data_IF_268982870622
#
_entry.id   IF_268982870622
#
_cell.length_a   1.000
_cell.length_b   1.000
_cell.length_c   1.000
_cell.angle_alpha   90.00
_cell.angle_beta   90.00
_cell.angle_gamma   90.00
#
_symmetry.space_group_name_H-M   'P 1'
#
loop_
_entity.id
_entity.type
_entity.pdbx_description
1 polymer ?
2 non-polymer ?
3 non-polymer ?
4 water ?
#
# COMPACT_ATOMS: atom_id res chain seq x y z
N UNK A 4 6.27 29.64 8.81
CA UNK A 4 5.75 28.25 9.10
C UNK A 4 6.31 27.25 8.08
N UNK A 5 7.35 26.46 8.41
CA UNK A 5 8.10 25.71 7.40
C UNK A 5 7.27 24.51 6.89
N UNK A 6 7.53 24.10 5.66
CA UNK A 6 6.86 22.90 5.12
C UNK A 6 7.58 21.67 5.61
N UNK A 7 6.84 20.59 5.93
CA UNK A 7 7.48 19.43 6.50
C UNK A 7 8.27 18.64 5.48
N UNK A 8 9.29 17.93 5.98
CA UNK A 8 10.16 17.00 5.21
C UNK A 8 9.69 15.57 5.47
N UNK A 9 8.97 15.36 6.56
CA UNK A 9 8.47 14.03 6.97
C UNK A 9 7.14 14.20 7.71
N UNK A 10 6.21 13.25 7.49
CA UNK A 10 4.93 13.19 8.22
C UNK A 10 4.82 11.80 8.82
N UNK A 11 3.91 11.68 9.75
CA UNK A 11 3.54 10.33 10.23
C UNK A 11 2.12 10.04 9.82
N UNK A 12 1.93 8.78 9.43
CA UNK A 12 0.66 8.28 8.89
C UNK A 12 0.23 7.08 9.72
N UNK A 13 -1.00 7.13 10.22
CA UNK A 13 -1.66 6.00 10.88
C UNK A 13 -2.51 5.27 9.86
N UNK A 14 -2.35 3.97 9.81
CA UNK A 14 -3.19 3.07 9.01
C UNK A 14 -3.91 2.15 9.96
N UNK A 15 -5.25 2.09 9.92
CA UNK A 15 -6.01 1.10 10.68
C UNK A 15 -6.82 0.21 9.77
N UNK A 16 -6.91 -1.06 10.10
CA UNK A 16 -7.84 -1.97 9.44
C UNK A 16 -8.61 -2.75 10.47
N UNK A 17 -9.91 -2.74 10.34
CA UNK A 17 -10.77 -3.51 11.26
C UNK A 17 -11.97 -4.08 10.55
N UNK A 18 -12.12 -5.39 10.60
CA UNK A 18 -13.36 -6.05 10.17
C UNK A 18 -14.26 -6.08 11.40
N UNK A 19 -15.31 -5.29 11.38
CA UNK A 19 -16.16 -5.00 12.56
C UNK A 19 -17.19 -6.11 12.77
N UNK A 20 -17.30 -7.07 11.86
CA UNK A 20 -18.20 -8.20 12.06
C UNK A 20 -19.65 -7.78 12.17
N UNK A 21 -20.00 -6.70 11.48
CA UNK A 21 -21.40 -6.18 11.36
C UNK A 21 -21.95 -5.85 12.76
N UNK A 22 -21.08 -5.44 13.69
CA UNK A 22 -21.51 -5.06 15.06
C UNK A 22 -21.02 -3.67 15.33
N UNK A 23 -21.79 -2.84 16.07
CA UNK A 23 -21.31 -1.54 16.46
C UNK A 23 -20.07 -1.66 17.34
N UNK A 24 -19.21 -0.64 17.30
CA UNK A 24 -18.02 -0.68 18.11
C UNK A 24 -18.35 -0.44 19.57
N UNK A 25 -17.42 -0.75 20.49
CA UNK A 25 -17.61 -0.44 21.89
C UNK A 25 -17.43 1.07 22.05
N UNK A 26 -17.67 1.56 23.27
CA UNK A 26 -17.69 3.03 23.50
C UNK A 26 -16.28 3.64 23.41
N UNK A 27 -15.25 2.88 23.70
CA UNK A 27 -13.88 3.41 23.63
C UNK A 27 -13.05 2.54 22.69
N UNK A 28 -12.45 3.21 21.71
CA UNK A 28 -11.60 2.52 20.70
C UNK A 28 -10.25 3.23 20.62
N UNK A 29 -9.93 4.08 21.60
CA UNK A 29 -8.68 4.86 21.56
C UNK A 29 -7.39 4.04 21.48
N UNK A 30 -7.37 2.82 22.04
CA UNK A 30 -6.19 1.92 22.00
C UNK A 30 -5.76 1.71 20.55
N UNK A 31 -6.73 1.64 19.63
CA UNK A 31 -6.43 1.42 18.20
C UNK A 31 -5.56 2.57 17.70
N UNK A 32 -5.99 3.80 17.90
CA UNK A 32 -5.30 4.98 17.34
C UNK A 32 -4.01 5.28 18.10
N UNK A 33 -3.86 4.74 19.27
CA UNK A 33 -2.63 4.84 20.08
C UNK A 33 -1.64 3.70 19.78
N UNK A 34 -1.96 2.76 18.90
CA UNK A 34 -1.04 1.64 18.61
C UNK A 34 -0.66 0.91 19.90
N UNK A 35 -1.67 0.57 20.70
CA UNK A 35 -1.52 -0.17 21.99
C UNK A 35 -2.10 -1.58 21.83
N UNK A 36 -1.40 -2.57 22.38
CA UNK A 36 -1.91 -3.93 22.44
C UNK A 36 -0.77 -4.85 22.27
N UNK A 37 -0.86 -5.73 21.27
CA UNK A 37 0.18 -6.72 20.94
C UNK A 37 0.97 -6.26 19.73
N UNK A 38 2.19 -6.77 19.59
CA UNK A 38 3.01 -6.58 18.41
C UNK A 38 4.02 -5.49 18.67
N UNK A 39 4.31 -4.71 17.61
CA UNK A 39 5.23 -3.56 17.65
C UNK A 39 4.39 -2.32 17.98
N UNK A 40 4.42 -1.91 19.25
CA UNK A 40 3.50 -0.90 19.79
C UNK A 40 4.23 0.42 19.95
N UNK A 41 3.43 1.46 20.07
CA UNK A 41 3.90 2.84 20.15
C UNK A 41 4.20 3.20 21.60
N UNK A 42 5.29 3.93 21.80
CA UNK A 42 5.76 4.42 23.12
C UNK A 42 4.65 5.25 23.77
N UNK A 43 4.43 5.04 25.08
CA UNK A 43 3.46 5.86 25.86
C UNK A 43 3.79 7.34 25.80
N UNK A 44 5.06 7.70 25.68
CA UNK A 44 5.46 9.11 25.66
C UNK A 44 4.94 9.85 24.44
N UNK A 45 4.49 9.12 23.41
CA UNK A 45 3.96 9.71 22.16
C UNK A 45 2.44 9.83 22.19
N UNK A 46 1.74 9.46 23.24
CA UNK A 46 0.27 9.33 23.17
C UNK A 46 -0.42 10.63 22.77
N UNK A 47 0.12 11.78 23.20
CA UNK A 47 -0.59 13.03 22.90
C UNK A 47 -0.17 13.60 21.55
N UNK A 48 0.81 13.02 20.88
CA UNK A 48 1.36 13.55 19.62
C UNK A 48 0.46 13.05 18.51
N UNK A 49 -0.25 13.92 17.79
CA UNK A 49 -1.13 13.46 16.74
C UNK A 49 -0.28 12.99 15.56
N UNK A 50 -0.73 11.96 14.88
CA UNK A 50 -0.28 11.66 13.53
C UNK A 50 -0.78 12.77 12.62
N UNK A 51 -0.06 12.95 11.53
CA UNK A 51 -0.45 13.96 10.53
C UNK A 51 -1.70 13.55 9.75
N UNK A 52 -1.78 12.28 9.43
CA UNK A 52 -2.87 11.68 8.61
C UNK A 52 -3.29 10.38 9.28
N UNK A 53 -4.58 10.15 9.43
CA UNK A 53 -5.14 8.86 9.89
C UNK A 53 -5.98 8.29 8.77
N UNK A 54 -5.70 7.06 8.39
CA UNK A 54 -6.46 6.37 7.34
C UNK A 54 -7.06 5.14 7.95
N UNK A 55 -8.39 5.07 7.93
CA UNK A 55 -9.17 4.04 8.70
C UNK A 55 -9.96 3.17 7.72
N UNK A 56 -9.55 1.90 7.57
CA UNK A 56 -10.26 0.95 6.69
C UNK A 56 -11.11 0.06 7.56
N UNK A 57 -12.38 -0.05 7.23
CA UNK A 57 -13.25 -1.03 7.89
C UNK A 57 -13.83 -1.99 6.85
N UNK A 58 -14.17 -3.16 7.33
CA UNK A 58 -14.90 -4.20 6.58
C UNK A 58 -16.04 -4.65 7.45
N UNK A 59 -17.10 -5.13 6.80
CA UNK A 59 -18.30 -5.56 7.57
C UNK A 59 -18.72 -4.41 8.51
N UNK A 60 -18.66 -3.19 8.03
CA UNK A 60 -18.96 -1.98 8.82
C UNK A 60 -20.46 -1.72 8.79
N UNK A 61 -21.16 -1.80 9.95
CA UNK A 61 -22.63 -1.65 9.95
C UNK A 61 -23.09 -0.19 10.08
N UNK A 62 -22.16 0.72 10.30
CA UNK A 62 -22.48 2.11 10.66
C UNK A 62 -22.77 2.90 9.40
N UNK A 63 -23.46 4.01 9.53
CA UNK A 63 -23.50 4.99 8.44
C UNK A 63 -22.17 5.73 8.42
N UNK A 64 -21.87 6.42 7.32
CA UNK A 64 -20.68 7.29 7.23
C UNK A 64 -20.73 8.29 8.39
N UNK A 65 -21.89 8.90 8.62
CA UNK A 65 -21.99 9.92 9.65
C UNK A 65 -21.69 9.31 11.01
N UNK A 66 -22.28 8.17 11.31
CA UNK A 66 -22.08 7.53 12.62
C UNK A 66 -20.59 7.26 12.86
N UNK A 67 -19.90 6.74 11.86
CA UNK A 67 -18.49 6.37 12.05
C UNK A 67 -17.62 7.61 12.12
N UNK A 68 -17.86 8.62 11.30
CA UNK A 68 -17.12 9.89 11.36
C UNK A 68 -17.22 10.50 12.76
N UNK A 69 -18.43 10.51 13.32
CA UNK A 69 -18.70 10.95 14.71
C UNK A 69 -17.70 10.27 15.65
N UNK A 70 -17.70 8.94 15.63
CA UNK A 70 -16.88 8.13 16.55
C UNK A 70 -15.41 8.39 16.31
N UNK A 71 -15.00 8.42 15.06
CA UNK A 71 -13.56 8.61 14.76
C UNK A 71 -13.12 9.99 15.23
N UNK A 72 -13.80 11.03 14.83
CA UNK A 72 -13.33 12.37 15.15
C UNK A 72 -13.29 12.60 16.66
N UNK A 73 -14.34 12.17 17.37
CA UNK A 73 -14.41 12.26 18.86
C UNK A 73 -13.21 11.55 19.47
N UNK A 74 -12.94 10.32 19.02
CA UNK A 74 -11.85 9.47 19.58
C UNK A 74 -10.51 10.21 19.39
N UNK A 75 -10.26 10.78 18.21
CA UNK A 75 -8.99 11.50 17.99
C UNK A 75 -8.97 12.77 18.85
N UNK A 76 -10.08 13.47 18.94
CA UNK A 76 -10.06 14.73 19.73
C UNK A 76 -9.77 14.38 21.20
N UNK A 77 -10.31 13.27 21.72
CA UNK A 77 -10.08 12.87 23.12
C UNK A 77 -8.60 12.59 23.32
N UNK A 78 -7.96 11.91 22.39
CA UNK A 78 -6.52 11.53 22.47
C UNK A 78 -5.66 12.79 22.38
N UNK A 79 -5.91 13.64 21.40
CA UNK A 79 -4.92 14.63 20.94
C UNK A 79 -5.33 16.06 21.25
N UNK A 80 -6.60 16.28 21.58
CA UNK A 80 -7.19 17.64 21.73
C UNK A 80 -7.16 18.41 20.41
N UNK A 81 -7.05 17.69 19.28
CA UNK A 81 -7.12 18.28 17.93
C UNK A 81 -8.40 17.82 17.25
N UNK A 82 -9.07 18.76 16.60
CA UNK A 82 -10.25 18.47 15.77
C UNK A 82 -9.80 18.22 14.33
N UNK A 83 -9.83 16.97 13.90
CA UNK A 83 -9.28 16.59 12.59
C UNK A 83 -10.25 16.98 11.49
N UNK A 84 -9.72 17.27 10.33
CA UNK A 84 -10.51 17.57 9.13
C UNK A 84 -10.71 16.29 8.36
N UNK A 85 -11.87 16.15 7.78
CA UNK A 85 -12.19 14.97 6.96
C UNK A 85 -11.69 15.22 5.56
N UNK A 86 -10.70 14.47 5.06
CA UNK A 86 -10.15 14.57 3.70
C UNK A 86 -11.06 13.85 2.74
N UNK A 87 -11.47 12.62 3.09
CA UNK A 87 -12.27 11.80 2.19
C UNK A 87 -12.90 10.67 2.96
N UNK A 88 -14.04 10.21 2.46
CA UNK A 88 -14.71 9.01 2.97
C UNK A 88 -15.35 8.32 1.78
N UNK A 89 -15.18 7.03 1.65
CA UNK A 89 -15.77 6.29 0.52
C UNK A 89 -16.15 4.92 0.98
N UNK A 90 -17.33 4.49 0.61
CA UNK A 90 -17.91 3.20 1.04
C UNK A 90 -18.39 2.40 -0.16
N UNK A 91 -18.04 1.12 -0.20
CA UNK A 91 -18.61 0.14 -1.15
C UNK A 91 -19.22 -0.94 -0.29
N UNK A 92 -20.53 -1.09 -0.33
CA UNK A 92 -21.25 -2.06 0.51
C UNK A 92 -20.90 -1.79 1.96
N UNK A 93 -20.21 -2.70 2.63
CA UNK A 93 -19.79 -2.51 4.03
C UNK A 93 -18.28 -2.40 4.15
N UNK A 94 -17.61 -2.00 3.06
CA UNK A 94 -16.15 -1.74 3.01
C UNK A 94 -15.95 -0.23 2.95
N UNK A 95 -15.22 0.36 3.87
CA UNK A 95 -15.15 1.82 3.99
C UNK A 95 -13.71 2.28 4.23
N UNK A 96 -13.41 3.43 3.70
CA UNK A 96 -12.14 4.11 4.02
C UNK A 96 -12.43 5.54 4.41
N UNK A 97 -11.81 6.00 5.49
CA UNK A 97 -11.87 7.40 5.99
C UNK A 97 -10.46 7.94 6.06
N UNK A 98 -10.24 9.14 5.55
CA UNK A 98 -8.97 9.84 5.70
C UNK A 98 -9.22 11.13 6.48
N UNK A 99 -8.50 11.27 7.58
CA UNK A 99 -8.55 12.44 8.44
C UNK A 99 -7.17 13.07 8.46
N UNK A 100 -7.11 14.40 8.55
CA UNK A 100 -5.81 15.09 8.61
C UNK A 100 -5.83 16.22 9.61
N UNK A 101 -4.67 16.53 10.19
CA UNK A 101 -4.51 17.73 11.04
C UNK A 101 -5.07 18.93 10.29
N UNK A 102 -5.70 19.89 11.00
CA UNK A 102 -6.15 21.11 10.33
C UNK A 102 -5.04 21.91 9.66
N UNK A 103 -3.83 21.89 10.17
CA UNK A 103 -2.68 22.64 9.60
C UNK A 103 -2.39 22.15 8.18
N UNK A 104 -2.84 20.92 7.83
CA UNK A 104 -2.56 20.31 6.52
C UNK A 104 -3.62 20.60 5.48
N UNK A 105 -4.65 21.35 5.84
CA UNK A 105 -5.79 21.54 4.94
C UNK A 105 -5.37 22.12 3.58
N UNK A 106 -4.43 23.06 3.58
CA UNK A 106 -3.98 23.77 2.35
C UNK A 106 -2.67 23.15 1.82
N UNK A 107 -2.36 21.95 2.30
CA UNK A 107 -1.25 21.12 1.74
C UNK A 107 -1.82 19.94 0.95
N UNK A 108 -3.10 19.67 1.11
CA UNK A 108 -3.78 18.48 0.54
C UNK A 108 -4.62 18.93 -0.64
N UNK A 109 -4.49 18.25 -1.75
CA UNK A 109 -5.28 18.58 -2.95
C UNK A 109 -5.42 17.35 -3.83
N UNK A 110 -6.12 17.45 -4.93
CA UNK A 110 -6.24 16.36 -5.94
C UNK A 110 -6.77 15.11 -5.24
N UNK A 111 -7.83 15.23 -4.46
CA UNK A 111 -8.36 14.10 -3.71
C UNK A 111 -9.18 13.28 -4.69
N UNK A 112 -8.91 11.98 -4.74
CA UNK A 112 -9.62 10.99 -5.59
C UNK A 112 -10.12 9.85 -4.72
N UNK A 113 -11.27 9.30 -5.08
CA UNK A 113 -11.83 8.09 -4.45
C UNK A 113 -12.29 7.17 -5.53
N UNK A 114 -12.25 5.88 -5.26
CA UNK A 114 -12.79 4.88 -6.20
C UNK A 114 -13.04 3.58 -5.47
N UNK A 115 -13.69 2.67 -6.14
CA UNK A 115 -13.92 1.32 -5.59
C UNK A 115 -13.80 0.32 -6.73
N UNK A 116 -13.58 -0.92 -6.38
CA UNK A 116 -13.59 -2.03 -7.31
C UNK A 116 -14.40 -3.13 -6.67
N UNK A 117 -15.35 -3.71 -7.38
CA UNK A 117 -16.13 -4.88 -6.98
C UNK A 117 -15.44 -6.10 -7.54
N UNK A 118 -15.07 -7.09 -6.72
CA UNK A 118 -14.38 -8.32 -7.24
C UNK A 118 -15.40 -9.42 -7.58
N UNK A 119 -14.99 -10.39 -8.40
CA UNK A 119 -15.81 -11.60 -8.64
C UNK A 119 -16.82 -11.40 -9.74
N UNK A 120 -17.61 -12.46 -10.04
CA UNK A 120 -18.60 -12.50 -11.17
C UNK A 120 -19.79 -13.32 -10.70
N UNK A 121 -21.02 -12.78 -10.82
CA UNK A 121 -22.32 -13.45 -10.55
C UNK A 121 -22.39 -13.86 -9.06
N UNK A 122 -22.33 -15.16 -8.74
CA UNK A 122 -22.13 -15.75 -7.38
C UNK A 122 -21.23 -14.86 -6.51
N UNK A 123 -20.03 -14.56 -7.03
CA UNK A 123 -18.85 -14.04 -6.29
C UNK A 123 -18.79 -12.51 -6.39
N UNK A 124 -19.71 -11.86 -7.12
CA UNK A 124 -19.90 -10.38 -7.07
C UNK A 124 -21.01 -10.10 -6.06
N UNK A 125 -20.74 -9.26 -5.07
CA UNK A 125 -21.82 -8.71 -4.23
C UNK A 125 -21.38 -8.35 -2.85
N UNK A 126 -20.24 -8.83 -2.35
CA UNK A 126 -19.78 -8.12 -1.13
C UNK A 126 -18.28 -7.85 -0.95
N UNK A 127 -17.42 -8.43 -1.80
CA UNK A 127 -15.95 -8.30 -1.70
C UNK A 127 -15.48 -7.24 -2.70
N UNK A 128 -14.37 -6.58 -2.38
CA UNK A 128 -13.77 -5.60 -3.27
C UNK A 128 -12.92 -4.66 -2.49
N UNK A 129 -12.78 -3.45 -3.01
CA UNK A 129 -11.87 -2.50 -2.38
C UNK A 129 -12.40 -1.11 -2.54
N UNK A 130 -12.00 -0.24 -1.63
CA UNK A 130 -12.16 1.22 -1.75
C UNK A 130 -10.79 1.88 -1.64
N UNK A 131 -10.63 3.04 -2.22
CA UNK A 131 -9.35 3.74 -2.10
C UNK A 131 -9.48 5.23 -2.17
N UNK A 132 -8.43 5.88 -1.73
CA UNK A 132 -8.31 7.34 -1.70
C UNK A 132 -6.90 7.65 -2.15
N UNK A 133 -6.75 8.70 -2.94
CA UNK A 133 -5.45 9.32 -3.20
C UNK A 133 -5.53 10.82 -3.06
N UNK A 134 -4.39 11.42 -2.83
CA UNK A 134 -4.29 12.89 -2.84
C UNK A 134 -2.83 13.25 -2.92
N UNK A 135 -2.59 14.52 -3.19
CA UNK A 135 -1.25 15.12 -3.10
C UNK A 135 -1.12 15.75 -1.72
N UNK A 136 0.00 15.55 -1.05
CA UNK A 136 0.39 16.26 0.17
C UNK A 136 1.62 17.06 -0.27
N UNK A 137 1.45 18.36 -0.47
CA UNK A 137 2.50 19.19 -1.11
C UNK A 137 3.05 18.45 -2.35
N UNK A 138 4.33 18.16 -2.46
CA UNK A 138 4.90 17.58 -3.67
C UNK A 138 4.82 16.07 -3.71
N UNK A 139 4.14 15.43 -2.75
CA UNK A 139 4.19 13.97 -2.59
C UNK A 139 2.80 13.40 -2.83
N UNK A 140 2.72 12.37 -3.66
CA UNK A 140 1.44 11.67 -3.96
C UNK A 140 1.30 10.50 -2.98
N UNK A 141 0.11 10.37 -2.42
CA UNK A 141 -0.20 9.35 -1.42
C UNK A 141 -1.42 8.57 -1.90
N UNK A 142 -1.36 7.25 -1.87
CA UNK A 142 -2.48 6.38 -2.20
C UNK A 142 -2.77 5.41 -1.08
N UNK A 143 -4.03 5.05 -0.92
CA UNK A 143 -4.49 4.19 0.17
C UNK A 143 -5.57 3.27 -0.34
N UNK A 144 -5.43 1.99 -0.10
CA UNK A 144 -6.39 0.96 -0.58
C UNK A 144 -6.81 0.14 0.62
N UNK A 145 -8.10 0.03 0.86
CA UNK A 145 -8.71 -0.89 1.83
C UNK A 145 -9.42 -1.96 1.04
N UNK A 146 -9.00 -3.18 1.11
CA UNK A 146 -9.65 -4.30 0.42
C UNK A 146 -10.15 -5.36 1.39
N UNK A 147 -11.30 -5.90 1.09
CA UNK A 147 -11.89 -7.09 1.73
C UNK A 147 -11.88 -8.18 0.67
N UNK A 148 -10.91 -9.06 0.74
CA UNK A 148 -10.72 -10.13 -0.26
C UNK A 148 -11.56 -11.35 0.11
N UNK A 149 -11.62 -12.27 -0.85
CA UNK A 149 -12.43 -13.49 -0.76
C UNK A 149 -11.99 -14.26 0.48
N UNK A 150 -12.96 -14.81 1.20
CA UNK A 150 -12.70 -15.59 2.43
C UNK A 150 -12.50 -17.07 2.14
N UNK A 151 -11.97 -17.77 3.12
CA UNK A 151 -11.90 -19.23 3.08
C UNK A 151 -10.50 -19.72 2.88
N UNK A 152 -10.06 -20.67 3.68
CA UNK A 152 -8.68 -21.19 3.62
C UNK A 152 -8.31 -21.73 2.24
N UNK A 153 -9.31 -22.23 1.50
CA UNK A 153 -9.13 -22.96 0.22
C UNK A 153 -8.96 -21.98 -0.94
N UNK A 154 -9.15 -20.67 -0.71
CA UNK A 154 -9.32 -19.68 -1.81
C UNK A 154 -8.18 -18.67 -1.95
N UNK A 155 -6.98 -19.12 -1.67
CA UNK A 155 -5.84 -18.18 -1.78
C UNK A 155 -5.69 -17.69 -3.23
N UNK A 156 -5.93 -18.53 -4.21
CA UNK A 156 -5.78 -18.11 -5.63
C UNK A 156 -6.82 -17.03 -5.96
N UNK A 157 -8.05 -17.19 -5.47
CA UNK A 157 -9.12 -16.18 -5.68
C UNK A 157 -8.67 -14.87 -5.06
N UNK A 158 -8.10 -14.91 -3.86
CA UNK A 158 -7.58 -13.68 -3.23
C UNK A 158 -6.55 -13.04 -4.17
N UNK A 159 -5.65 -13.85 -4.69
CA UNK A 159 -4.60 -13.29 -5.57
C UNK A 159 -5.25 -12.63 -6.81
N UNK A 160 -6.27 -13.27 -7.35
CA UNK A 160 -7.01 -12.71 -8.48
C UNK A 160 -7.73 -11.42 -8.07
N UNK A 161 -8.31 -11.39 -6.88
CA UNK A 161 -8.95 -10.17 -6.38
C UNK A 161 -7.92 -9.02 -6.35
N UNK A 162 -6.74 -9.30 -5.80
CA UNK A 162 -5.65 -8.30 -5.75
C UNK A 162 -5.38 -7.74 -7.17
N UNK A 163 -5.22 -8.61 -8.17
CA UNK A 163 -4.88 -8.11 -9.52
C UNK A 163 -6.04 -7.29 -10.08
N UNK A 164 -7.29 -7.75 -9.90
CA UNK A 164 -8.41 -6.91 -10.36
C UNK A 164 -8.39 -5.52 -9.69
N UNK A 165 -8.16 -5.44 -8.39
CA UNK A 165 -8.15 -4.17 -7.68
C UNK A 165 -7.04 -3.27 -8.23
N UNK A 166 -5.86 -3.88 -8.35
CA UNK A 166 -4.61 -3.26 -8.86
C UNK A 166 -4.86 -2.66 -10.25
N UNK A 167 -5.61 -3.38 -11.08
CA UNK A 167 -5.84 -2.97 -12.49
C UNK A 167 -6.87 -1.87 -12.57
N UNK A 168 -7.94 -1.98 -11.79
CA UNK A 168 -9.17 -1.25 -12.12
C UNK A 168 -9.45 -0.13 -11.14
N UNK A 169 -8.73 -0.04 -10.03
CA UNK A 169 -8.94 1.08 -9.10
C UNK A 169 -8.34 2.35 -9.70
N UNK A 170 -9.15 3.35 -9.98
CA UNK A 170 -8.74 4.55 -10.71
C UNK A 170 -8.46 5.68 -9.74
N UNK A 171 -7.23 5.73 -9.25
CA UNK A 171 -6.77 6.76 -8.32
C UNK A 171 -5.58 7.46 -8.94
N UNK A 172 -5.21 8.61 -8.38
CA UNK A 172 -4.06 9.38 -8.80
C UNK A 172 -4.21 9.98 -10.16
N UNK A 173 -3.08 10.34 -10.74
CA UNK A 173 -3.01 11.24 -11.92
C UNK A 173 -3.38 10.45 -13.18
N UNK A 174 -4.55 10.73 -13.73
CA UNK A 174 -5.06 10.00 -14.93
C UNK A 174 -4.12 10.18 -16.13
N UNK A 175 -3.26 11.23 -16.11
CA UNK A 175 -2.29 11.39 -17.22
C UNK A 175 -1.24 10.29 -17.20
N UNK A 176 -1.11 9.58 -16.07
CA UNK A 176 -0.16 8.44 -15.98
C UNK A 176 -0.80 7.19 -16.58
N UNK A 177 -1.25 7.29 -17.84
CA UNK A 177 -2.13 6.27 -18.44
C UNK A 177 -1.55 4.88 -18.45
N UNK A 178 -0.23 4.63 -18.69
CA UNK A 178 0.27 3.27 -18.71
C UNK A 178 0.42 2.62 -17.34
N UNK A 179 0.20 3.40 -16.30
CA UNK A 179 0.58 2.97 -14.93
C UNK A 179 -0.65 2.68 -14.09
N UNK A 180 -0.61 1.55 -13.43
CA UNK A 180 -1.63 1.20 -12.43
C UNK A 180 -1.27 1.80 -11.07
N UNK A 181 -2.14 1.56 -10.08
CA UNK A 181 -1.89 2.21 -8.78
C UNK A 181 -0.56 1.79 -8.17
N UNK A 182 0.04 0.67 -8.55
CA UNK A 182 1.32 0.26 -7.93
C UNK A 182 2.48 1.12 -8.42
N UNK A 183 2.25 2.05 -9.33
CA UNK A 183 3.29 3.00 -9.79
C UNK A 183 2.86 4.45 -9.69
N UNK A 184 1.64 4.78 -9.28
CA UNK A 184 1.20 6.18 -9.37
C UNK A 184 1.59 7.02 -8.16
N UNK A 185 2.03 6.41 -7.06
CA UNK A 185 2.18 7.16 -5.81
C UNK A 185 3.58 7.08 -5.24
N UNK A 186 4.02 8.17 -4.64
CA UNK A 186 5.27 8.19 -3.88
C UNK A 186 5.21 7.09 -2.81
N UNK A 187 4.06 7.04 -2.14
CA UNK A 187 3.79 6.06 -1.08
C UNK A 187 2.39 5.47 -1.29
N UNK A 188 2.31 4.14 -1.41
CA UNK A 188 1.02 3.44 -1.52
C UNK A 188 0.88 2.52 -0.33
N UNK A 189 -0.24 2.63 0.38
CA UNK A 189 -0.53 1.74 1.54
C UNK A 189 -1.71 0.89 1.15
N UNK A 190 -1.59 -0.41 1.29
CA UNK A 190 -2.64 -1.36 0.92
C UNK A 190 -2.91 -2.23 2.14
N UNK A 191 -4.13 -2.20 2.63
CA UNK A 191 -4.49 -2.82 3.90
C UNK A 191 -5.88 -3.38 3.78
N UNK A 192 -6.30 -4.13 4.78
CA UNK A 192 -7.67 -4.61 4.82
C UNK A 192 -7.75 -5.99 5.42
N UNK A 193 -8.95 -6.55 5.34
CA UNK A 193 -9.17 -7.99 5.57
C UNK A 193 -8.80 -8.73 4.30
N UNK A 194 -7.52 -8.97 4.17
CA UNK A 194 -6.97 -9.68 3.01
C UNK A 194 -7.32 -11.16 3.05
N UNK A 195 -7.66 -11.68 4.23
CA UNK A 195 -8.31 -13.01 4.35
C UNK A 195 -7.38 -14.17 4.04
N UNK A 196 -6.08 -13.98 3.98
CA UNK A 196 -5.14 -15.11 3.88
C UNK A 196 -5.05 -15.79 5.24
N UNK A 197 -4.91 -17.12 5.19
CA UNK A 197 -5.01 -17.98 6.36
C UNK A 197 -3.71 -18.69 6.66
N UNK A 198 -3.67 -19.20 7.87
CA UNK A 198 -2.58 -20.12 8.28
C UNK A 198 -2.97 -21.51 7.80
N UNK A 199 -2.23 -22.01 6.80
CA UNK A 199 -2.58 -23.25 6.07
C UNK A 199 -1.93 -24.44 6.79
N UNK A 200 -2.59 -24.92 7.84
CA UNK A 200 -2.19 -26.10 8.61
C UNK A 200 -3.42 -26.99 8.65
N UNK A 201 -3.25 -28.31 8.93
CA UNK A 201 -4.41 -29.19 8.95
C UNK A 201 -5.38 -28.76 10.04
N UNK A 202 -6.68 -28.94 9.80
CA UNK A 202 -7.76 -28.46 10.70
C UNK A 202 -7.68 -29.19 12.05
N UNK A 203 -7.14 -30.41 12.09
CA UNK A 203 -6.97 -31.20 13.33
C UNK A 203 -5.73 -30.72 14.12
N UNK A 204 -4.98 -29.75 13.61
CA UNK A 204 -3.97 -29.02 14.40
C UNK A 204 -4.53 -27.76 15.07
N UNK A 205 -5.84 -27.54 15.09
CA UNK A 205 -6.44 -26.30 15.65
C UNK A 205 -5.96 -26.10 17.07
N UNK A 206 -6.04 -27.09 17.94
CA UNK A 206 -5.73 -26.88 19.36
C UNK A 206 -4.23 -26.65 19.50
N UNK A 207 -3.42 -27.32 18.71
CA UNK A 207 -1.97 -27.08 18.68
C UNK A 207 -1.71 -25.63 18.33
N UNK A 208 -2.38 -25.11 17.31
CA UNK A 208 -2.17 -23.70 16.91
C UNK A 208 -2.52 -22.74 18.06
N UNK A 209 -3.64 -22.99 18.72
CA UNK A 209 -4.10 -22.19 19.87
C UNK A 209 -3.04 -22.19 20.97
N UNK A 210 -2.46 -23.35 21.26
CA UNK A 210 -1.44 -23.44 22.35
C UNK A 210 -0.18 -22.69 21.90
N UNK A 211 0.19 -22.71 20.60
CA UNK A 211 1.35 -21.91 20.14
C UNK A 211 1.06 -20.42 20.36
N UNK A 212 -0.17 -19.99 20.05
CA UNK A 212 -0.55 -18.58 20.22
C UNK A 212 -0.49 -18.17 21.69
N UNK A 213 -0.94 -19.02 22.58
CA UNK A 213 -0.92 -18.74 24.04
C UNK A 213 0.51 -18.61 24.56
N UNK A 214 1.46 -19.26 23.92
CA UNK A 214 2.89 -19.18 24.26
C UNK A 214 3.58 -18.06 23.51
N UNK A 215 2.84 -17.31 22.69
CA UNK A 215 3.42 -16.22 21.86
C UNK A 215 4.54 -16.74 20.98
N UNK A 216 4.36 -17.94 20.44
CA UNK A 216 5.34 -18.62 19.57
C UNK A 216 4.73 -18.65 18.19
N UNK A 217 5.00 -17.63 17.38
CA UNK A 217 4.32 -17.47 16.07
C UNK A 217 5.14 -18.05 14.92
N UNK A 218 6.40 -18.44 15.09
CA UNK A 218 7.26 -18.73 13.93
C UNK A 218 6.70 -19.88 13.10
N UNK A 219 6.23 -20.96 13.70
CA UNK A 219 5.77 -22.15 12.96
C UNK A 219 4.37 -21.87 12.40
N UNK A 220 3.73 -20.80 12.86
CA UNK A 220 2.44 -20.42 12.25
C UNK A 220 2.72 -19.51 11.05
N UNK A 221 3.58 -18.50 11.21
CA UNK A 221 3.89 -17.54 10.13
C UNK A 221 4.52 -18.27 8.93
N UNK A 222 5.25 -19.37 9.16
CA UNK A 222 5.84 -20.11 8.02
C UNK A 222 4.72 -20.76 7.20
N UNK A 223 3.47 -20.81 7.67
CA UNK A 223 2.33 -21.35 6.89
C UNK A 223 1.33 -20.25 6.54
N UNK A 224 1.64 -18.99 6.86
CA UNK A 224 0.71 -17.90 6.47
C UNK A 224 0.69 -17.77 4.96
N UNK A 225 -0.52 -17.83 4.40
CA UNK A 225 -0.66 -17.85 2.93
C UNK A 225 -0.14 -16.56 2.33
N UNK A 226 -0.34 -15.42 2.95
CA UNK A 226 0.11 -14.17 2.33
C UNK A 226 1.67 -14.16 2.27
N UNK A 227 2.34 -14.53 3.32
CA UNK A 227 3.82 -14.62 3.28
C UNK A 227 4.26 -15.64 2.23
N UNK A 228 3.60 -16.79 2.14
CA UNK A 228 4.10 -17.84 1.20
C UNK A 228 3.79 -17.41 -0.20
N UNK A 229 2.60 -16.89 -0.48
CA UNK A 229 2.27 -16.43 -1.82
C UNK A 229 3.17 -15.29 -2.24
N UNK A 230 3.49 -14.38 -1.32
CA UNK A 230 4.40 -13.24 -1.61
C UNK A 230 5.80 -13.80 -1.94
N UNK A 231 6.27 -14.79 -1.19
CA UNK A 231 7.63 -15.33 -1.41
C UNK A 231 7.70 -16.06 -2.75
N UNK A 232 6.58 -16.60 -3.24
CA UNK A 232 6.53 -17.25 -4.55
C UNK A 232 6.12 -16.27 -5.66
N UNK A 233 6.04 -14.98 -5.37
CA UNK A 233 5.78 -13.91 -6.33
C UNK A 233 4.42 -14.14 -6.97
N UNK A 234 3.44 -14.58 -6.20
CA UNK A 234 2.05 -14.79 -6.70
C UNK A 234 1.16 -13.58 -6.45
N UNK A 235 1.58 -12.68 -5.56
CA UNK A 235 0.74 -11.56 -5.11
C UNK A 235 1.61 -10.51 -4.45
N UNK A 236 1.18 -9.26 -4.48
CA UNK A 236 1.84 -8.19 -3.75
C UNK A 236 3.34 -8.09 -4.09
N UNK A 237 3.68 -8.30 -5.34
CA UNK A 237 5.07 -8.17 -5.79
C UNK A 237 5.52 -6.74 -5.52
N UNK A 238 6.69 -6.60 -4.92
CA UNK A 238 7.39 -5.33 -4.64
C UNK A 238 6.73 -4.55 -3.53
N UNK A 239 5.85 -5.14 -2.75
CA UNK A 239 5.33 -4.53 -1.51
C UNK A 239 6.12 -4.99 -0.31
N UNK A 240 6.10 -4.19 0.75
CA UNK A 240 6.74 -4.47 2.06
C UNK A 240 5.66 -4.76 3.11
N UNK A 241 5.99 -5.56 4.12
CA UNK A 241 5.17 -5.73 5.32
C UNK A 241 6.14 -5.81 6.47
N UNK A 242 5.81 -5.14 7.57
CA UNK A 242 6.58 -5.24 8.83
C UNK A 242 6.41 -6.65 9.40
N UNK A 243 7.43 -7.14 10.11
CA UNK A 243 7.35 -8.45 10.75
C UNK A 243 6.14 -8.49 11.68
N UNK A 244 5.40 -9.59 11.65
CA UNK A 244 4.22 -9.80 12.51
C UNK A 244 4.69 -10.35 13.85
N UNK A 245 4.37 -9.67 14.93
CA UNK A 245 4.76 -10.09 16.30
C UNK A 245 3.55 -10.06 17.22
N UNK A 246 2.34 -10.05 16.68
CA UNK A 246 1.04 -10.05 17.40
C UNK A 246 0.34 -11.37 17.06
N UNK A 247 -0.57 -11.77 17.92
CA UNK A 247 -1.36 -12.98 17.69
C UNK A 247 -2.27 -12.83 16.49
N UNK A 248 -2.63 -13.96 15.87
CA UNK A 248 -3.67 -13.96 14.84
C UNK A 248 -4.86 -13.14 15.28
N UNK A 249 -5.44 -12.39 14.34
CA UNK A 249 -6.48 -11.39 14.64
C UNK A 249 -7.86 -11.94 14.34
N UNK A 250 -7.95 -13.19 13.94
CA UNK A 250 -9.22 -13.84 13.54
C UNK A 250 -9.05 -15.34 13.88
N UNK A 251 -10.10 -16.10 14.22
CA UNK A 251 -11.44 -15.69 14.47
C UNK A 251 -11.72 -15.83 15.96
N UNK A 252 -12.11 -14.75 16.61
CA UNK A 252 -12.33 -14.72 18.08
C UNK A 252 -13.82 -14.92 18.36
N UNK A 253 -14.11 -15.53 19.51
CA UNK A 253 -15.41 -15.35 20.15
C UNK A 253 -15.58 -13.87 20.51
N UNK A 254 -16.74 -13.30 20.23
CA UNK A 254 -17.02 -11.90 20.60
C UNK A 254 -17.09 -11.71 22.12
N UNK A 255 -16.70 -10.53 22.58
CA UNK A 255 -16.83 -10.00 23.96
C UNK A 255 -15.72 -10.53 24.86
N UNK A 256 -14.81 -11.36 24.36
CA UNK A 256 -13.57 -11.67 25.08
C UNK A 256 -12.45 -11.68 24.05
N UNK A 257 -11.18 -11.83 24.43
CA UNK A 257 -10.16 -12.27 23.43
C UNK A 257 -9.55 -13.58 23.91
N UNK A 258 -10.25 -14.28 24.79
CA UNK A 258 -9.61 -15.46 25.45
C UNK A 258 -9.79 -16.70 24.59
N UNK A 259 -10.66 -16.63 23.57
CA UNK A 259 -11.09 -17.82 22.82
C UNK A 259 -11.07 -17.55 21.31
N UNK A 260 -10.39 -18.42 20.62
CA UNK A 260 -10.51 -18.55 19.17
C UNK A 260 -11.65 -19.50 18.84
N UNK A 261 -12.55 -19.07 17.99
CA UNK A 261 -13.74 -19.84 17.53
C UNK A 261 -13.43 -20.33 16.14
N UNK A 262 -12.92 -21.54 16.01
CA UNK A 262 -12.44 -22.06 14.72
C UNK A 262 -13.29 -23.17 14.12
N UNK A 263 -14.17 -23.78 14.92
CA UNK A 263 -14.92 -24.99 14.51
C UNK A 263 -15.92 -24.64 13.40
N UNK A 264 -16.20 -25.61 12.52
CA UNK A 264 -17.18 -25.41 11.44
C UNK A 264 -18.59 -25.32 12.05
N UNK A 265 -19.37 -24.42 11.49
CA UNK A 265 -20.75 -24.09 11.95
C UNK A 265 -21.61 -23.82 10.71
N UNK A 266 -22.95 -23.96 10.82
CA UNK A 266 -23.80 -23.55 9.70
C UNK A 266 -23.48 -22.10 9.30
N UNK A 267 -23.26 -21.22 10.27
CA UNK A 267 -23.02 -19.77 10.04
C UNK A 267 -21.71 -19.56 9.25
N UNK A 268 -20.78 -20.52 9.30
CA UNK A 268 -19.54 -20.41 8.51
C UNK A 268 -19.60 -21.18 7.19
N UNK A 269 -20.78 -21.67 6.78
CA UNK A 269 -20.80 -22.52 5.58
C UNK A 269 -20.11 -23.84 5.82
N UNK A 270 -20.08 -24.28 7.06
CA UNK A 270 -19.41 -25.54 7.46
C UNK A 270 -17.92 -25.47 7.12
N UNK A 271 -17.34 -24.28 7.29
CA UNK A 271 -15.89 -24.03 7.09
C UNK A 271 -15.20 -23.87 8.45
N UNK A 272 -14.01 -24.45 8.57
CA UNK A 272 -13.12 -24.14 9.69
C UNK A 272 -12.48 -22.77 9.44
N UNK A 273 -12.30 -22.06 10.52
CA UNK A 273 -11.55 -20.79 10.53
C UNK A 273 -10.41 -20.95 11.52
N UNK A 274 -9.39 -21.66 11.13
CA UNK A 274 -8.21 -21.75 12.00
C UNK A 274 -7.68 -20.34 12.24
N UNK A 275 -7.11 -20.03 13.42
CA UNK A 275 -6.56 -18.73 13.71
C UNK A 275 -5.59 -18.26 12.64
N UNK A 276 -5.85 -17.02 12.18
CA UNK A 276 -5.16 -16.49 10.99
C UNK A 276 -4.88 -15.01 11.15
N UNK A 277 -3.90 -14.56 10.40
CA UNK A 277 -3.59 -13.12 10.26
C UNK A 277 -4.33 -12.58 9.03
N UNK A 278 -5.66 -12.46 9.17
CA UNK A 278 -6.49 -11.96 8.05
C UNK A 278 -6.20 -10.49 7.75
N UNK A 279 -5.83 -9.73 8.75
CA UNK A 279 -5.96 -8.26 8.79
C UNK A 279 -4.58 -7.64 8.71
N UNK A 280 -4.24 -6.98 7.60
CA UNK A 280 -2.84 -6.71 7.26
C UNK A 280 -2.66 -5.30 6.75
N UNK A 281 -1.43 -4.82 6.82
CA UNK A 281 -1.02 -3.54 6.24
C UNK A 281 0.28 -3.76 5.49
N UNK A 282 0.26 -3.42 4.23
CA UNK A 282 1.46 -3.48 3.38
C UNK A 282 1.67 -2.14 2.70
N UNK A 283 2.86 -1.87 2.23
CA UNK A 283 3.11 -0.62 1.53
C UNK A 283 4.12 -0.79 0.41
N UNK A 284 4.14 0.19 -0.48
CA UNK A 284 5.13 0.26 -1.57
C UNK A 284 5.42 1.73 -1.76
N UNK A 285 6.67 2.11 -1.66
CA UNK A 285 7.11 3.48 -1.87
C UNK A 285 8.10 3.49 -3.01
N UNK A 286 8.20 4.60 -3.70
CA UNK A 286 9.19 4.76 -4.77
C UNK A 286 10.58 4.54 -4.20
N UNK A 287 11.53 4.13 -5.05
CA UNK A 287 12.88 3.83 -4.59
C UNK A 287 13.53 5.03 -3.90
N UNK A 288 14.22 4.77 -2.81
CA UNK A 288 15.04 5.76 -2.07
C UNK A 288 14.21 6.91 -1.52
N UNK A 289 12.92 6.66 -1.25
CA UNK A 289 12.13 7.60 -0.44
C UNK A 289 12.06 7.04 0.98
N UNK A 290 12.22 7.89 1.96
CA UNK A 290 12.15 7.52 3.38
C UNK A 290 10.76 6.97 3.69
N UNK A 291 10.70 5.76 4.20
CA UNK A 291 9.45 5.19 4.78
C UNK A 291 9.88 4.21 5.85
N UNK A 292 9.45 4.42 7.06
CA UNK A 292 9.81 3.55 8.19
C UNK A 292 8.57 3.20 8.98
N UNK A 293 8.30 1.90 9.11
CA UNK A 293 7.20 1.44 9.98
C UNK A 293 7.58 1.61 11.43
N UNK A 294 6.77 2.38 12.15
CA UNK A 294 6.99 2.70 13.59
C UNK A 294 6.16 1.76 14.50
N UNK A 295 5.07 1.18 13.99
CA UNK A 295 4.21 0.31 14.79
C UNK A 295 3.50 -0.64 13.83
N UNK A 296 3.22 -1.83 14.31
CA UNK A 296 2.42 -2.82 13.57
C UNK A 296 1.94 -3.83 14.59
N UNK A 297 0.64 -3.76 14.88
CA UNK A 297 0.13 -4.62 15.95
C UNK A 297 -1.35 -4.67 15.99
N UNK A 298 -1.91 -5.30 17.00
CA UNK A 298 -3.38 -5.44 17.14
C UNK A 298 -3.79 -5.00 18.52
N UNK A 299 -5.02 -4.52 18.63
CA UNK A 299 -5.54 -4.16 19.96
C UNK A 299 -5.99 -5.43 20.68
N UNK A 300 -6.01 -5.32 22.00
CA UNK A 300 -6.42 -6.43 22.88
C UNK A 300 -7.74 -6.14 23.59
N UNK A 301 -8.22 -4.89 23.58
CA UNK A 301 -9.35 -4.46 24.43
C UNK A 301 -10.56 -4.04 23.61
N UNK A 302 -10.62 -4.35 22.30
CA UNK A 302 -11.79 -4.01 21.44
C UNK A 302 -12.32 -5.35 20.95
N UNK A 303 -13.48 -5.76 21.47
CA UNK A 303 -13.92 -7.19 21.43
C UNK A 303 -15.31 -7.35 20.80
N UNK A 304 -15.85 -6.34 20.14
CA UNK A 304 -17.23 -6.42 19.58
C UNK A 304 -17.26 -7.32 18.35
N UNK A 305 -16.13 -7.45 17.67
CA UNK A 305 -16.03 -8.22 16.43
C UNK A 305 -15.34 -9.56 16.66
N UNK A 306 -15.45 -10.42 15.69
CA UNK A 306 -14.65 -11.66 15.65
C UNK A 306 -13.23 -11.43 15.08
N UNK A 307 -12.95 -10.19 14.68
CA UNK A 307 -11.58 -9.74 14.36
C UNK A 307 -11.15 -8.71 15.37
N UNK A 308 -9.86 -8.68 15.68
CA UNK A 308 -9.26 -7.53 16.37
C UNK A 308 -8.80 -6.49 15.37
N UNK A 309 -8.94 -5.21 15.72
CA UNK A 309 -8.34 -4.15 14.92
C UNK A 309 -6.82 -4.29 14.81
N UNK A 310 -6.29 -3.89 13.69
CA UNK A 310 -4.85 -3.82 13.42
C UNK A 310 -4.48 -2.37 13.16
N UNK A 311 -3.33 -1.97 13.67
CA UNK A 311 -2.75 -0.64 13.45
C UNK A 311 -1.37 -0.77 12.84
N UNK A 312 -0.99 0.20 12.04
CA UNK A 312 0.38 0.38 11.59
C UNK A 312 0.63 1.87 11.50
N UNK A 313 1.81 2.30 11.87
CA UNK A 313 2.18 3.72 11.68
C UNK A 313 3.48 3.79 10.96
N UNK A 314 3.65 4.92 10.26
CA UNK A 314 4.79 5.13 9.39
C UNK A 314 5.27 6.55 9.49
N UNK A 315 6.59 6.73 9.42
CA UNK A 315 7.24 8.03 9.13
C UNK A 315 7.56 8.03 7.62
N UNK A 316 6.97 8.97 6.85
CA UNK A 316 7.03 9.00 5.38
C UNK A 316 7.63 10.32 4.93
N UNK A 317 8.68 10.23 4.11
CA UNK A 317 9.27 11.42 3.52
C UNK A 317 8.30 12.12 2.57
N UNK A 318 8.28 13.45 2.66
CA UNK A 318 7.44 14.32 1.80
C UNK A 318 8.32 15.45 1.30
N UNK A 319 7.90 16.01 0.20
CA UNK A 319 8.62 17.12 -0.45
C UNK A 319 7.69 18.31 -0.54
N UNK A 320 8.30 19.48 -0.74
CA UNK A 320 7.59 20.78 -0.88
C UNK A 320 6.93 20.88 -2.25
N UNK A 321 6.06 21.88 -2.40
CA UNK A 321 5.59 22.31 -3.74
C UNK A 321 6.52 23.40 -4.32
N UNK A 322 7.58 23.00 -5.01
CA UNK A 322 8.72 23.83 -5.44
C UNK A 322 8.38 24.82 -6.55
N UNK A 323 8.80 26.09 -6.36
CA UNK A 323 8.70 27.14 -7.40
C UNK A 323 10.09 27.70 -7.64
N UNK A 324 10.46 27.85 -8.90
CA UNK A 324 11.67 28.62 -9.29
C UNK A 324 11.26 29.79 -10.20
N UNK A 325 12.26 30.58 -10.53
CA UNK A 325 12.16 31.67 -11.52
C UNK A 325 11.69 31.09 -12.85
N UNK A 326 12.15 29.87 -13.19
CA UNK A 326 11.85 29.15 -14.46
C UNK A 326 10.59 28.28 -14.25
N UNK A 327 10.73 26.96 -14.02
CA UNK A 327 9.55 26.11 -13.86
C UNK A 327 9.00 26.25 -12.42
N UNK A 328 7.74 25.87 -12.19
CA UNK A 328 6.81 25.43 -13.24
C UNK A 328 6.44 26.51 -14.26
N UNK A 329 6.07 26.06 -15.45
CA UNK A 329 5.56 26.89 -16.55
C UNK A 329 6.56 27.06 -17.65
N UNK A 330 7.75 26.49 -17.46
CA UNK A 330 8.79 26.42 -18.51
C UNK A 330 9.80 25.38 -18.07
N UNK A 331 10.76 25.14 -18.93
CA UNK A 331 11.90 24.26 -18.60
C UNK A 331 13.00 25.11 -17.96
N UNK A 332 13.97 24.43 -17.36
CA UNK A 332 15.16 25.09 -16.77
C UNK A 332 16.37 24.45 -17.47
N UNK A 333 16.99 25.18 -18.39
CA UNK A 333 18.02 24.67 -19.31
C UNK A 333 19.26 24.23 -18.54
N UNK A 334 19.39 24.55 -17.24
CA UNK A 334 20.55 24.11 -16.43
C UNK A 334 20.34 22.68 -15.95
N UNK A 335 19.18 22.11 -16.23
CA UNK A 335 18.83 20.70 -15.90
C UNK A 335 18.73 19.82 -17.11
N UNK A 336 19.20 18.57 -16.99
CA UNK A 336 18.96 17.53 -18.02
C UNK A 336 19.10 16.13 -17.41
N UNK A 337 18.35 15.21 -17.99
CA UNK A 337 18.48 13.77 -17.68
C UNK A 337 18.76 13.01 -18.97
N UNK A 338 19.89 12.33 -18.98
CA UNK A 338 20.36 11.51 -20.11
C UNK A 338 20.39 10.05 -19.66
N UNK A 339 19.90 9.17 -20.53
CA UNK A 339 20.03 7.70 -20.43
C UNK A 339 21.09 7.18 -21.41
N UNK A 340 22.04 6.40 -20.92
CA UNK A 340 23.13 5.81 -21.73
C UNK A 340 22.96 4.30 -21.72
N UNK A 341 23.19 3.63 -22.87
CA UNK A 341 23.47 2.17 -22.91
C UNK A 341 22.26 1.46 -22.27
N UNK A 342 21.04 1.90 -22.55
CA UNK A 342 19.86 1.30 -21.84
C UNK A 342 19.32 0.14 -22.67
N UNK A 343 18.82 -0.87 -21.96
CA UNK A 343 18.09 -1.94 -22.64
C UNK A 343 17.03 -2.50 -21.69
N UNK A 344 15.98 -2.92 -22.32
CA UNK A 344 14.88 -3.65 -21.65
C UNK A 344 15.04 -5.13 -21.96
N UNK A 345 14.89 -5.97 -20.96
CA UNK A 345 14.80 -7.43 -21.14
C UNK A 345 13.36 -7.82 -20.87
N UNK A 346 12.68 -8.41 -21.84
CA UNK A 346 11.23 -8.68 -21.70
C UNK A 346 10.98 -10.17 -21.78
N UNK A 347 10.02 -10.64 -21.00
CA UNK A 347 9.61 -12.07 -20.98
C UNK A 347 8.66 -12.41 -22.14
N UNK A 348 8.15 -11.44 -22.84
CA UNK A 348 7.18 -11.65 -23.96
C UNK A 348 7.76 -12.53 -25.06
N UNK A 349 6.86 -13.30 -25.67
CA UNK A 349 7.19 -14.17 -26.82
C UNK A 349 6.90 -13.40 -28.12
N UNK A 350 6.36 -12.18 -28.05
CA UNK A 350 5.88 -11.40 -29.23
C UNK A 350 7.08 -10.75 -29.95
N UNK A 351 6.89 -10.23 -31.18
CA UNK A 351 8.00 -9.65 -31.99
C UNK A 351 7.60 -8.32 -32.67
N UNK A 352 6.81 -7.48 -31.99
CA UNK A 352 6.61 -6.05 -32.34
C UNK A 352 7.93 -5.29 -32.05
N UNK A 353 8.02 -4.09 -32.58
CA UNK A 353 8.98 -3.09 -32.12
C UNK A 353 8.42 -2.47 -30.82
N UNK A 354 9.32 -1.93 -30.02
CA UNK A 354 8.94 -1.28 -28.74
C UNK A 354 9.55 0.10 -28.69
N UNK A 355 8.87 0.99 -27.99
CA UNK A 355 9.34 2.34 -27.65
C UNK A 355 9.11 2.55 -26.17
N UNK A 356 9.76 3.57 -25.61
CA UNK A 356 9.59 3.90 -24.18
C UNK A 356 8.74 5.14 -24.05
N UNK A 357 8.05 5.25 -22.92
CA UNK A 357 7.53 6.55 -22.45
C UNK A 357 8.13 6.86 -21.09
N UNK A 358 8.57 8.10 -20.89
CA UNK A 358 9.11 8.61 -19.62
C UNK A 358 8.05 9.55 -19.08
N UNK A 359 7.56 9.26 -17.87
CA UNK A 359 6.58 10.12 -17.20
C UNK A 359 7.11 10.62 -15.89
N UNK A 360 6.99 11.90 -15.62
CA UNK A 360 7.44 12.43 -14.32
C UNK A 360 6.86 13.82 -14.14
N UNK A 361 6.51 14.14 -12.89
CA UNK A 361 6.08 15.50 -12.48
C UNK A 361 7.20 16.52 -12.76
N UNK A 362 8.45 16.07 -12.89
CA UNK A 362 9.57 16.99 -13.17
C UNK A 362 9.61 17.37 -14.66
N UNK A 363 8.76 16.79 -15.51
CA UNK A 363 8.68 17.13 -16.96
C UNK A 363 7.39 17.85 -17.24
N UNK A 364 7.38 18.69 -18.26
CA UNK A 364 6.12 19.42 -18.60
C UNK A 364 5.08 18.42 -19.10
N UNK A 365 5.52 17.38 -19.81
CA UNK A 365 4.64 16.27 -20.23
C UNK A 365 5.53 15.07 -20.57
N UNK A 366 4.87 13.95 -20.78
CA UNK A 366 5.59 12.68 -20.94
C UNK A 366 6.33 12.72 -22.26
N UNK A 367 7.37 11.91 -22.33
CA UNK A 367 8.32 11.86 -23.49
C UNK A 367 8.29 10.47 -24.07
N UNK A 368 8.16 10.38 -25.38
CA UNK A 368 8.08 9.12 -26.15
C UNK A 368 9.36 8.94 -26.95
N UNK A 369 10.12 7.87 -26.69
CA UNK A 369 11.40 7.57 -27.39
C UNK A 369 11.09 7.06 -28.80
N UNK A 370 12.17 7.01 -29.57
CA UNK A 370 12.26 6.19 -30.80
C UNK A 370 12.11 4.72 -30.42
N UNK A 371 11.82 3.89 -31.41
CA UNK A 371 11.81 2.43 -31.25
C UNK A 371 13.22 1.94 -30.94
N UNK A 372 13.30 0.98 -30.06
CA UNK A 372 14.52 0.24 -29.77
C UNK A 372 14.85 -0.79 -30.85
N UNK A 373 16.01 -1.40 -30.71
CA UNK A 373 16.43 -2.51 -31.62
C UNK A 373 16.33 -3.83 -30.87
N UNK A 374 15.51 -4.72 -31.39
CA UNK A 374 15.28 -6.06 -30.81
C UNK A 374 16.47 -6.96 -31.09
N UNK A 375 16.98 -7.65 -30.08
CA UNK A 375 17.93 -8.77 -30.24
C UNK A 375 17.41 -9.93 -29.39
N UNK A 376 17.94 -11.12 -29.62
CA UNK A 376 17.67 -12.38 -28.89
C UNK A 376 18.67 -12.50 -27.73
N UNK A 377 18.18 -12.64 -26.49
CA UNK A 377 18.99 -13.02 -25.32
C UNK A 377 19.48 -14.46 -25.42
N UNK A 378 20.56 -14.80 -24.71
CA UNK A 378 21.26 -16.12 -24.77
C UNK A 378 20.39 -17.23 -24.14
N UNK A 379 19.35 -16.87 -23.38
CA UNK A 379 18.49 -17.82 -22.64
C UNK A 379 17.04 -17.73 -23.15
N UNK A 380 16.82 -17.25 -24.39
CA UNK A 380 15.50 -17.20 -25.04
C UNK A 380 14.84 -15.82 -25.07
N UNK A 381 15.35 -14.83 -24.31
CA UNK A 381 14.65 -13.57 -23.95
C UNK A 381 14.57 -12.59 -25.13
N UNK A 382 13.63 -11.65 -25.08
CA UNK A 382 13.73 -10.47 -25.96
C UNK A 382 14.52 -9.38 -25.23
N UNK A 383 15.54 -8.83 -25.88
CA UNK A 383 16.34 -7.70 -25.38
C UNK A 383 16.04 -6.57 -26.34
N UNK A 384 15.58 -5.45 -25.82
CA UNK A 384 15.29 -4.26 -26.64
C UNK A 384 16.36 -3.23 -26.31
N UNK A 385 17.20 -2.90 -27.30
CA UNK A 385 18.37 -2.01 -27.07
C UNK A 385 18.01 -0.58 -27.48
N UNK A 386 18.28 0.39 -26.63
CA UNK A 386 18.02 1.80 -26.96
C UNK A 386 19.32 2.56 -27.27
N UNK A 387 20.44 1.98 -26.89
CA UNK A 387 21.78 2.54 -27.07
C UNK A 387 21.89 3.90 -26.38
N UNK A 388 22.33 4.89 -27.15
CA UNK A 388 22.51 6.30 -26.74
C UNK A 388 21.43 7.10 -27.48
N UNK A 389 20.37 6.42 -27.91
CA UNK A 389 19.31 6.98 -28.79
C UNK A 389 18.22 7.69 -27.96
N UNK A 390 18.16 7.51 -26.64
CA UNK A 390 16.99 8.01 -25.84
C UNK A 390 16.98 9.54 -25.77
N UNK A 391 15.79 10.19 -25.84
CA UNK A 391 15.66 11.64 -25.84
C UNK A 391 16.20 12.24 -24.55
N UNK A 392 16.89 13.37 -24.63
CA UNK A 392 17.42 14.06 -23.41
C UNK A 392 16.20 14.68 -22.71
N UNK A 393 15.97 14.39 -21.41
CA UNK A 393 14.76 14.85 -20.69
C UNK A 393 15.05 16.24 -20.12
N UNK A 394 14.08 17.13 -20.29
CA UNK A 394 14.22 18.55 -19.90
C UNK A 394 13.36 18.81 -18.69
N UNK A 395 13.94 18.82 -17.47
CA UNK A 395 13.16 19.06 -16.27
C UNK A 395 12.77 20.53 -16.16
N UNK A 396 11.71 20.76 -15.41
CA UNK A 396 11.09 22.11 -15.23
C UNK A 396 11.93 22.94 -14.28
N UNK A 397 12.68 22.28 -13.42
CA UNK A 397 13.46 22.92 -12.34
C UNK A 397 14.81 22.22 -12.26
N UNK A 398 15.89 22.97 -12.14
CA UNK A 398 17.27 22.42 -12.23
C UNK A 398 17.86 22.28 -10.83
N UNK A 399 17.28 22.94 -9.84
CA UNK A 399 17.81 22.99 -8.47
C UNK A 399 17.95 21.56 -7.98
N UNK A 400 19.13 21.12 -7.52
CA UNK A 400 19.32 19.73 -7.10
C UNK A 400 18.47 19.39 -5.88
N UNK A 401 18.14 20.36 -5.03
CA UNK A 401 17.26 20.13 -3.86
C UNK A 401 15.87 19.67 -4.30
N UNK A 402 15.50 19.99 -5.52
CA UNK A 402 14.22 19.50 -6.09
C UNK A 402 14.54 18.26 -6.89
N UNK A 403 15.49 18.35 -7.83
CA UNK A 403 15.55 17.31 -8.87
C UNK A 403 15.96 15.95 -8.29
N UNK A 404 16.87 15.91 -7.33
CA UNK A 404 17.37 14.65 -6.77
C UNK A 404 16.26 13.92 -5.99
N UNK A 405 15.18 14.60 -5.65
CA UNK A 405 14.03 13.99 -4.95
C UNK A 405 13.00 13.44 -5.94
N UNK A 406 13.23 13.54 -7.24
CA UNK A 406 12.19 13.12 -8.21
C UNK A 406 12.41 11.69 -8.69
N UNK A 407 11.44 11.23 -9.47
CA UNK A 407 11.43 9.85 -10.00
C UNK A 407 10.94 9.88 -11.43
N UNK A 408 11.45 8.96 -12.24
CA UNK A 408 11.01 8.79 -13.64
C UNK A 408 10.29 7.46 -13.73
N UNK A 409 9.02 7.49 -14.10
CA UNK A 409 8.28 6.26 -14.47
C UNK A 409 8.59 5.92 -15.93
N UNK A 410 8.81 4.65 -16.20
CA UNK A 410 9.13 4.16 -17.57
C UNK A 410 8.07 3.13 -17.94
N UNK A 411 7.50 3.29 -19.13
CA UNK A 411 6.67 2.24 -19.73
C UNK A 411 7.35 1.83 -21.02
N UNK A 412 7.39 0.55 -21.28
CA UNK A 412 7.83 0.03 -22.61
C UNK A 412 6.57 -0.40 -23.34
N UNK A 413 6.32 0.21 -24.51
CA UNK A 413 5.05 0.02 -25.24
C UNK A 413 5.30 -0.59 -26.63
N UNK A 414 4.39 -1.46 -27.01
CA UNK A 414 4.37 -2.03 -28.36
C UNK A 414 4.07 -0.93 -29.39
N UNK A 415 4.88 -0.84 -30.42
CA UNK A 415 4.58 0.07 -31.57
C UNK A 415 3.28 -0.36 -32.27
N UNK A 416 2.97 -1.65 -32.31
CA UNK A 416 1.83 -2.25 -33.06
C UNK A 416 0.53 -1.90 -32.33
N UNK A 417 0.53 -1.92 -31.00
CA UNK A 417 -0.75 -1.82 -30.22
C UNK A 417 -0.77 -0.60 -29.29
N UNK A 418 0.37 0.03 -29.04
CA UNK A 418 0.52 1.13 -28.05
C UNK A 418 0.15 0.62 -26.64
N UNK A 419 0.19 -0.63 -26.45
CA UNK A 419 -0.11 -1.18 -25.10
C UNK A 419 1.22 -1.33 -24.34
N UNK A 420 1.19 -1.02 -23.04
CA UNK A 420 2.38 -1.21 -22.19
C UNK A 420 2.62 -2.68 -21.93
N UNK A 421 3.84 -3.13 -22.15
CA UNK A 421 4.28 -4.48 -21.76
C UNK A 421 5.00 -4.46 -20.41
N UNK A 422 5.36 -3.29 -19.88
CA UNK A 422 6.04 -3.28 -18.58
C UNK A 422 6.20 -1.85 -18.12
N UNK A 423 6.12 -1.69 -16.81
CA UNK A 423 6.20 -0.40 -16.13
C UNK A 423 7.21 -0.53 -15.00
N UNK A 424 7.95 0.53 -14.76
CA UNK A 424 8.92 0.61 -13.67
C UNK A 424 9.20 2.02 -13.28
N UNK A 425 10.13 2.21 -12.37
CA UNK A 425 10.40 3.52 -11.76
C UNK A 425 11.89 3.62 -11.43
N UNK A 426 12.48 4.74 -11.80
CA UNK A 426 13.91 5.07 -11.52
C UNK A 426 13.95 6.28 -10.60
N UNK A 427 14.65 6.17 -9.49
CA UNK A 427 14.92 7.34 -8.60
C UNK A 427 16.03 8.23 -9.20
N UNK A 428 15.89 9.54 -9.01
CA UNK A 428 16.97 10.51 -9.35
C UNK A 428 17.81 10.85 -8.12
N UNK A 429 17.65 10.10 -7.02
CA UNK A 429 18.42 10.31 -5.75
C UNK A 429 19.81 9.70 -5.91
N UNK A 430 20.60 10.23 -6.84
CA UNK A 430 21.87 9.62 -7.29
C UNK A 430 23.02 9.89 -6.33
N UNK A 431 24.05 9.08 -6.43
CA UNK A 431 25.28 9.25 -5.65
C UNK A 431 26.10 10.43 -6.17
N UNK A 432 25.88 10.86 -7.38
CA UNK A 432 26.66 11.92 -8.06
C UNK A 432 25.85 12.51 -9.18
N UNK A 433 26.11 13.77 -9.52
CA UNK A 433 25.60 14.40 -10.74
C UNK A 433 26.73 14.50 -11.80
N UNK A 434 26.38 14.72 -13.04
CA UNK A 434 27.36 14.87 -14.15
C UNK A 434 28.26 13.64 -14.20
N UNK A 435 27.74 12.47 -13.80
CA UNK A 435 28.50 11.20 -13.65
C UNK A 435 27.62 10.07 -14.20
N UNK A 436 28.11 9.25 -15.11
CA UNK A 436 27.32 8.07 -15.58
C UNK A 436 27.21 7.08 -14.44
N UNK A 437 25.98 6.71 -14.07
CA UNK A 437 25.74 5.81 -12.95
C UNK A 437 24.75 4.73 -13.37
N UNK A 438 24.94 3.51 -12.87
CA UNK A 438 23.99 2.45 -13.25
C UNK A 438 22.58 2.80 -12.73
N UNK A 439 21.58 2.45 -13.52
CA UNK A 439 20.15 2.45 -13.09
C UNK A 439 19.53 1.08 -13.39
N UNK A 440 18.43 0.82 -12.70
CA UNK A 440 17.75 -0.49 -12.78
C UNK A 440 16.33 -0.29 -12.27
N UNK A 441 15.38 -0.90 -12.95
CA UNK A 441 14.06 -1.21 -12.37
C UNK A 441 13.56 -2.55 -12.92
N UNK A 442 12.86 -3.32 -12.10
CA UNK A 442 12.07 -4.41 -12.63
C UNK A 442 10.92 -3.77 -13.41
N UNK A 443 10.38 -4.51 -14.35
CA UNK A 443 9.19 -4.06 -15.12
C UNK A 443 8.07 -5.01 -14.77
N UNK A 444 6.89 -4.46 -14.55
CA UNK A 444 5.69 -5.25 -14.28
C UNK A 444 4.58 -4.80 -15.21
N UNK A 445 3.59 -5.66 -15.39
CA UNK A 445 2.34 -5.31 -16.09
C UNK A 445 1.23 -6.05 -15.35
N UNK A 446 0.17 -5.32 -15.01
CA UNK A 446 -0.87 -5.85 -14.12
C UNK A 446 -0.23 -6.39 -12.84
N UNK A 447 0.84 -5.73 -12.39
CA UNK A 447 1.54 -6.07 -11.14
C UNK A 447 2.36 -7.33 -11.20
N UNK A 448 2.42 -8.04 -12.33
CA UNK A 448 3.25 -9.25 -12.48
C UNK A 448 4.55 -8.89 -13.20
N UNK A 449 5.61 -9.62 -12.86
CA UNK A 449 6.93 -9.37 -13.50
C UNK A 449 6.90 -9.66 -15.00
N UNK A 450 7.32 -8.70 -15.81
CA UNK A 450 7.35 -8.92 -17.26
C UNK A 450 8.75 -8.69 -17.83
N UNK A 451 9.67 -8.22 -17.01
CA UNK A 451 11.01 -7.92 -17.51
C UNK A 451 11.76 -6.96 -16.62
N UNK A 452 12.76 -6.37 -17.19
CA UNK A 452 13.70 -5.45 -16.51
C UNK A 452 14.14 -4.34 -17.44
N UNK A 453 14.52 -3.24 -16.83
CA UNK A 453 15.12 -2.11 -17.58
C UNK A 453 16.38 -1.68 -16.85
N UNK A 454 17.46 -1.58 -17.60
CA UNK A 454 18.74 -1.21 -16.95
C UNK A 454 19.59 -0.44 -17.95
N UNK A 455 20.54 0.30 -17.39
CA UNK A 455 21.40 1.13 -18.23
C UNK A 455 22.13 2.08 -17.33
N UNK A 456 22.45 3.24 -17.86
CA UNK A 456 23.13 4.29 -17.07
C UNK A 456 22.36 5.58 -17.23
N UNK A 457 22.51 6.43 -16.24
CA UNK A 457 21.91 7.77 -16.20
C UNK A 457 23.04 8.78 -16.02
N UNK A 458 22.85 9.99 -16.47
CA UNK A 458 23.75 11.16 -16.27
C UNK A 458 22.81 12.33 -15.98
N UNK A 459 22.80 12.82 -14.77
CA UNK A 459 21.92 13.90 -14.31
C UNK A 459 22.69 15.21 -14.17
N UNK A 460 22.24 16.24 -14.87
CA UNK A 460 22.74 17.63 -14.75
C UNK A 460 21.77 18.43 -13.88
N UNK A 461 22.26 19.02 -12.79
CA UNK A 461 21.48 19.97 -11.98
C UNK A 461 22.20 21.32 -12.11
N UNK A 462 21.63 22.35 -11.52
CA UNK A 462 22.26 23.70 -11.49
C UNK A 462 23.51 23.73 -10.58
N UNK A 463 23.77 22.69 -9.81
CA UNK A 463 24.98 22.71 -8.93
C UNK A 463 26.13 21.87 -9.52
X LIG B 1 -9.27 19.39 1.16
X LIG B 1 -14.62 16.72 2.06
X LIG B 1 -13.32 17.40 1.61
X LIG B 1 -10.94 18.17 2.38
X LIG B 1 -10.53 18.82 1.21
X LIG B 1 -8.41 19.33 2.26
X LIG B 1 -8.83 18.70 3.42
X LIG B 1 -10.10 18.14 3.48
X LIG B 1 -14.88 15.60 1.32
X LIG B 1 -14.55 16.36 3.38
X LIG B 1 -15.63 17.60 1.92
X LIG B 1 -12.25 17.54 2.59
X LIG B 1 -13.22 17.80 0.50
X LIG B 1 -7.81 18.59 4.88
X LIG C 1 7.94 12.99 -4.13
X LIG C 1 7.79 13.65 -2.79
X LIG C 1 9.37 12.05 -3.98
X LIG C 1 8.63 14.20 -5.25
X LIG D 1 6.10 11.08 -10.36
X LIG D 1 6.91 12.18 -10.97
X LIG D 1 4.63 11.01 -11.37
X LIG D 1 6.83 9.61 -11.00
X LIG E 1 9.81 -0.93 -9.34
X LIG E 1 8.60 -0.05 -9.47
X LIG E 1 9.59 -1.89 -7.90
X LIG E 1 11.15 0.10 -8.81
#
# INVERSE_FOLDING_TARGET
SMEQPEPDMITIFIGTWNMGNAPPPKKITSWFLSKGQGKTRDDSADYIPHDIYVIGTQEDPLSEKEWLEILKHSLQEITSVTFKTVAIHTLWNIRIVVLAKPEHENRISHICTDNVKTGIANTLGNKGAVGVSFMFNGTSLGFVNSHLTSGSEKKLRRNQNYMNILRFLALGDKKLSPFNITHRFTHLFWFGDLNYRVDLPTWEAETIIQKIKQQQYADLLSHDQLLTERREQKVFLHFEEEEITFAPTYRFERLTRDKYAYTKQKATGMKYNLPSWCDRVLWKSYPLVHVVCQSYGSTSDIMTSDHSPVFATFEAGVTSQFVSKNGPGTVDSQGQIEFLRCYATLKTKSQTKFYLEFHSSCLESFVKSQEGENEEGSEGELVVKFGETLPKLKPIISDPEYLLDQHILISIKSSDSDESYGEGCIALRLEATETQLPIYTPLTHHGELTGHFQGEIKLQTSQ
WNP C10 C02 C05 C08 C09 C11 C12 C14 F01 F03 F04 N07 O06 CL1
DMS S O C1 C2
DMS S O C1 C2
DMS S O C1 C2
#
